data_IF_622605570071
#
_entry.id   IF_622605570071
#
_cell.length_a   1.000
_cell.length_b   1.000
_cell.length_c   1.000
_cell.angle_alpha   90.00
_cell.angle_beta   90.00
_cell.angle_gamma   90.00
#
_symmetry.space_group_name_H-M   'P 1'
#
loop_
_entity.id
_entity.type
_entity.pdbx_description
1 polymer ?
#
# COMPACT_ATOMS: atom_id res chain seq x y z
N UNK A 1 0.51 26.05 -15.27
CA UNK A 1 -1.24 25.81 -14.42
C UNK A 1 -1.66 27.06 -13.56
N UNK A 2 -2.79 27.43 -14.38
CA UNK A 2 -3.34 28.28 -13.70
C UNK A 2 -3.89 27.91 -12.33
N UNK A 3 -3.61 28.48 -11.03
CA UNK A 3 -3.59 27.95 -9.68
C UNK A 3 -5.12 29.20 -9.24
N UNK A 4 -6.17 28.28 -8.55
CA UNK A 4 -7.23 28.93 -8.41
C UNK A 4 -7.02 30.38 -7.45
N UNK A 5 -8.27 31.17 -7.77
CA UNK A 5 -8.14 32.60 -7.10
C UNK A 5 -8.27 32.27 -5.36
N UNK A 6 -8.49 31.24 -4.66
CA UNK A 6 -8.72 31.14 -3.57
C UNK A 6 -7.10 30.71 -3.07
N UNK A 7 -6.64 29.94 -3.72
CA UNK A 7 -5.16 29.67 -2.94
C UNK A 7 -4.07 30.27 -3.24
N UNK A 8 -3.96 31.77 -4.38
CA UNK A 8 -3.77 32.83 -4.20
C UNK A 8 -3.52 33.76 -3.28
N UNK A 9 -4.78 33.45 -2.19
CA UNK A 9 -5.62 33.97 -2.08
C UNK A 9 -5.35 33.80 -0.42
N UNK A 10 -5.12 32.35 0.06
CA UNK A 10 -4.00 31.73 1.12
C UNK A 10 -3.06 31.78 0.81
N UNK A 11 -2.11 31.83 -0.12
CA UNK A 11 -1.04 31.74 -0.12
C UNK A 11 -0.11 33.07 0.35
N UNK A 12 -0.77 33.93 -0.24
CA UNK A 12 -0.91 35.56 0.39
C UNK A 12 -0.07 35.39 2.02
N UNK A 13 -1.53 34.81 2.82
CA UNK A 13 -1.13 35.10 4.53
C UNK A 13 -0.19 34.37 4.78
N UNK A 14 0.29 33.42 3.76
CA UNK A 14 1.74 32.84 4.46
C UNK A 14 2.98 33.14 3.99
N UNK A 15 2.83 33.99 2.93
CA UNK A 15 3.78 35.00 2.20
C UNK A 15 4.65 34.29 1.35
N UNK A 16 4.16 33.15 0.65
CA UNK A 16 4.36 31.70 0.05
C UNK A 16 4.02 31.84 -1.07
N UNK A 17 4.54 30.90 -2.18
CA UNK A 17 4.26 31.07 -3.90
C UNK A 17 3.11 29.81 -3.45
N UNK A 18 2.38 30.16 -4.50
CA UNK A 18 0.85 29.43 -4.38
C UNK A 18 1.07 28.03 -4.83
N UNK A 19 2.31 27.51 -5.29
CA UNK A 19 2.74 26.17 -5.41
C UNK A 19 3.17 25.85 -4.57
N UNK A 20 4.21 26.22 -3.70
CA UNK A 20 4.35 25.78 -2.44
C UNK A 20 3.10 25.62 -1.46
N UNK A 21 2.74 26.34 -1.53
CA UNK A 21 0.80 25.79 -0.64
C UNK A 21 0.17 24.48 -1.43
N UNK A 22 0.06 24.57 -2.22
CA UNK A 22 -0.19 23.09 -3.10
C UNK A 22 0.66 21.85 -2.20
N UNK A 23 1.92 22.27 -2.73
CA UNK A 23 3.20 21.26 -2.12
C UNK A 23 2.63 20.79 -0.75
N UNK A 24 2.62 21.87 0.10
CA UNK A 24 2.51 21.38 1.62
C UNK A 24 0.68 20.28 1.94
N UNK A 25 -0.13 21.53 0.83
CA UNK A 25 -1.57 20.24 1.20
C UNK A 25 -1.30 18.80 0.95
N UNK A 26 -0.23 18.72 -0.50
CA UNK A 26 -0.20 16.65 -0.94
C UNK A 26 0.57 16.16 0.34
N UNK A 27 1.56 17.28 1.22
CA UNK A 27 2.10 16.76 2.06
C UNK A 27 0.79 15.83 3.48
N UNK A 28 0.21 17.18 3.66
CA UNK A 28 -0.74 16.67 4.32
C UNK A 28 -1.63 15.74 4.28
N UNK A 29 -1.98 15.51 3.22
CA UNK A 29 -2.97 14.02 2.62
C UNK A 29 -1.93 12.97 2.87
N UNK A 30 -0.57 13.13 2.88
CA UNK A 30 0.49 11.90 2.89
C UNK A 30 1.04 11.79 1.95
N UNK A 31 1.30 12.47 0.96
CA UNK A 31 2.44 12.39 -0.05
C UNK A 31 4.00 12.79 0.70
N UNK A 32 4.71 11.94 0.07
CA UNK A 32 6.29 11.84 0.34
C UNK A 32 6.49 13.31 -0.20
N UNK A 33 7.82 14.11 0.24
CA UNK A 33 8.12 15.56 -0.28
C UNK A 33 8.51 15.32 -1.46
N UNK A 34 9.09 14.30 -1.98
CA UNK A 34 9.54 13.78 -3.25
C UNK A 34 8.70 14.10 -4.43
N UNK A 35 6.93 12.99 -4.01
CA UNK A 35 6.23 13.02 -5.36
C UNK A 35 5.13 13.97 -4.99
N UNK A 36 5.52 15.38 -4.12
CA UNK A 36 4.55 16.62 -3.72
C UNK A 36 5.40 17.41 -4.48
N UNK A 37 6.90 17.35 -4.78
CA UNK A 37 7.71 18.26 -5.34
C UNK A 37 7.08 17.98 -6.78
N UNK A 38 7.58 16.72 -7.36
CA UNK A 38 7.36 16.67 -9.02
C UNK A 38 5.80 17.01 -9.26
N UNK A 39 4.86 16.90 -8.52
CA UNK A 39 3.38 16.70 -8.94
C UNK A 39 3.26 18.56 -9.19
N UNK A 40 3.95 18.96 -8.24
CA UNK A 40 3.81 20.73 -8.34
C UNK A 40 4.45 21.48 -9.59
N UNK A 41 6.23 21.18 -9.44
CA UNK A 41 7.03 21.96 -9.66
C UNK A 41 7.34 20.67 -11.37
N UNK A 42 6.60 20.81 -12.01
CA UNK A 42 6.66 19.94 -13.57
C UNK A 42 7.41 20.60 -14.37
N UNK A 43 7.62 21.83 -14.03
CA UNK A 43 8.72 22.45 -15.01
C UNK A 43 9.96 22.24 -14.82
N UNK A 44 10.20 22.02 -13.41
CA UNK A 44 11.75 21.55 -13.04
C UNK A 44 11.57 19.92 -13.36
N UNK A 45 11.04 19.19 -14.21
CA UNK A 45 11.34 17.91 -14.71
C UNK A 45 12.61 18.13 -15.59
N UNK A 46 12.93 19.40 -15.64
CA UNK A 46 13.96 19.79 -17.04
C UNK A 46 15.22 19.70 -16.33
N UNK A 47 15.36 19.71 -15.30
CA UNK A 47 16.72 19.95 -14.55
C UNK A 47 17.20 19.00 -13.78
N UNK A 48 18.32 18.85 -13.24
CA UNK A 48 19.26 17.37 -12.99
C UNK A 48 18.60 16.95 -11.45
N UNK A 49 18.76 15.78 -11.37
CA UNK A 49 18.79 15.07 -9.99
C UNK A 49 19.17 16.11 -8.91
N UNK A 50 20.44 16.65 -8.71
CA UNK A 50 21.33 17.17 -7.51
C UNK A 50 20.07 18.59 -7.70
N UNK A 51 19.79 19.36 -8.41
CA UNK A 51 19.37 20.42 -8.38
C UNK A 51 18.33 20.90 -8.25
N UNK A 52 17.26 19.66 -8.52
CA UNK A 52 15.94 19.13 -7.77
C UNK A 52 15.79 19.15 -6.46
N UNK A 53 17.14 17.74 -6.18
CA UNK A 53 16.90 17.36 -4.55
C UNK A 53 17.08 19.19 -3.74
N UNK A 54 18.52 20.01 -4.20
CA UNK A 54 18.47 21.15 -3.37
C UNK A 54 17.56 22.14 -3.53
N UNK A 55 16.78 21.88 -4.32
CA UNK A 55 15.66 23.31 -4.57
C UNK A 55 14.69 22.87 -3.53
N UNK A 56 14.09 21.48 -3.37
CA UNK A 56 13.13 20.15 -2.89
C UNK A 56 13.31 21.01 -1.74
N UNK A 57 15.14 20.82 -0.69
CA UNK A 57 15.91 20.93 0.80
C UNK A 57 14.97 22.14 0.95
N UNK A 58 16.08 23.31 0.16
CA UNK A 58 15.81 24.57 0.24
C UNK A 58 13.67 24.79 0.65
N UNK A 59 13.02 24.04 0.65
CA UNK A 59 11.42 24.69 0.50
C UNK A 59 11.22 24.23 2.01
N UNK A 60 11.44 22.38 1.78
CA UNK A 60 11.47 21.31 2.88
C UNK A 60 11.65 21.91 4.22
N UNK A 61 13.08 22.59 3.99
CA UNK A 61 14.09 22.84 5.36
C UNK A 61 13.69 23.90 6.14
N UNK A 62 12.72 25.12 5.00
CA UNK A 62 12.53 26.25 5.92
C UNK A 62 11.55 26.22 6.35
N UNK A 63 11.65 27.15 7.87
CA UNK A 63 10.82 27.07 8.92
C UNK A 63 9.33 27.57 8.35
N UNK A 64 9.48 28.39 7.67
CA UNK A 64 7.70 28.92 7.50
C UNK A 64 7.38 27.52 6.58
N UNK A 65 7.84 26.78 6.09
CA UNK A 65 6.47 25.50 5.29
C UNK A 65 6.75 24.68 6.73
N UNK A 66 7.64 24.57 7.30
CA UNK A 66 7.20 23.54 8.63
C UNK A 66 5.81 23.86 9.08
N UNK A 67 5.92 25.32 9.79
CA UNK A 67 5.17 26.02 10.13
C UNK A 67 3.80 25.74 9.86
N UNK A 68 3.41 26.15 8.20
CA UNK A 68 2.44 25.83 7.31
C UNK A 68 1.76 23.93 7.44
N UNK A 69 3.34 23.62 7.20
CA UNK A 69 2.31 22.16 7.16
C UNK A 69 1.87 21.54 8.64
N UNK A 70 2.35 22.14 9.58
CA UNK A 70 1.93 21.84 10.99
C UNK A 70 0.23 22.75 11.46
N UNK A 71 0.46 23.79 11.01
CA UNK A 71 -0.65 24.10 11.03
C UNK A 71 -2.37 23.56 10.01
N UNK A 72 -1.61 23.09 9.08
CA UNK A 72 -2.27 22.20 8.30
C UNK A 72 -2.94 21.03 8.90
N UNK A 73 -1.82 20.20 9.32
CA UNK A 73 -2.09 18.94 10.13
C UNK A 73 -3.40 19.25 11.23
N UNK A 74 -2.70 20.52 11.99
CA UNK A 74 -3.88 20.54 12.71
C UNK A 74 -5.04 21.00 13.05
N UNK A 75 -5.08 21.85 11.88
CA UNK A 75 -6.85 21.77 10.88
C UNK A 75 -7.48 21.21 10.42
N UNK A 76 -6.59 19.78 9.68
CA UNK A 76 -7.14 18.78 9.82
C UNK A 76 -7.62 17.73 10.84
N UNK A 77 -6.29 17.61 11.82
CA UNK A 77 -6.72 16.80 12.85
C UNK A 77 -8.09 18.03 13.51
N UNK A 78 -8.96 18.66 14.12
CA UNK A 78 -9.53 19.10 14.35
C UNK A 78 -10.83 19.21 13.94
N UNK A 79 -11.14 19.07 12.84
CA UNK A 79 -12.25 18.73 11.58
C UNK A 79 -12.39 17.40 11.80
N UNK A 80 -11.43 16.20 12.18
CA UNK A 80 -11.98 14.69 12.11
C UNK A 80 -12.31 14.69 13.77
N UNK A 81 -13.37 14.40 14.41
CA UNK A 81 -13.45 14.08 15.61
C UNK A 81 -12.80 12.68 15.92
N UNK A 82 -11.51 12.13 15.96
CA UNK A 82 -11.10 11.02 16.89
C UNK A 82 -11.73 11.62 18.13
N UNK A 83 -12.07 10.58 18.87
CA UNK A 83 -11.78 10.75 20.03
C UNK A 83 -10.30 10.63 20.64
N UNK A 84 -10.10 11.98 21.16
CA UNK A 84 -8.38 11.55 21.52
C UNK A 84 -8.31 10.72 22.95
N UNK A 85 -7.26 9.42 22.78
CA UNK A 85 -7.14 8.75 23.78
C UNK A 85 -7.54 6.97 23.27
N UNK A 86 -7.62 6.83 22.62
CA UNK A 86 -7.27 5.04 22.04
C UNK A 86 -5.94 5.62 21.81
N UNK A 87 -5.10 5.47 22.37
CA UNK A 87 -3.77 4.96 21.92
C UNK A 87 -3.78 3.72 22.00
N UNK A 88 -4.26 3.58 20.49
CA UNK A 88 -4.03 2.08 20.04
C UNK A 88 -2.70 0.98 20.26
N UNK A 89 -2.10 1.35 20.89
CA UNK A 89 -0.97 0.19 20.95
C UNK A 89 -1.81 -1.17 21.05
N UNK A 90 -0.38 -1.53 20.26
CA UNK A 90 -0.97 -3.09 19.37
C UNK A 90 -0.96 -3.89 20.48
N UNK A 91 -2.15 -3.96 21.23
CA UNK A 91 -2.23 -5.01 22.15
C UNK A 91 -1.85 -6.16 21.95
N UNK A 92 -1.19 -7.27 22.89
CA UNK A 92 -0.98 -8.44 22.68
C UNK A 92 -2.63 -8.68 22.17
N UNK A 93 -2.29 -10.44 21.97
CA UNK A 93 -3.65 -10.86 21.54
C UNK A 93 -4.33 -11.61 22.98
N UNK A 94 -3.42 -12.20 23.86
CA UNK A 94 -3.53 -12.35 25.28
C UNK A 94 -4.59 -11.21 26.15
N UNK A 95 -4.27 -9.72 25.84
CA UNK A 95 -4.75 -8.65 26.40
C UNK A 95 -5.93 -8.80 25.48
N UNK A 96 -5.94 -8.60 24.39
CA UNK A 96 -7.25 -8.46 23.43
C UNK A 96 -8.59 -9.39 24.06
N UNK A 97 -7.81 -10.51 24.29
CA UNK A 97 -8.44 -11.40 24.72
C UNK A 97 -9.36 -11.74 26.01
N UNK A 98 -8.34 -10.79 27.26
CA UNK A 98 -9.12 -10.34 28.41
C UNK A 98 -9.99 -8.79 28.34
N UNK A 99 -9.71 -8.36 27.47
CA UNK A 99 -10.62 -7.42 27.47
C UNK A 99 -12.32 -7.87 26.44
N UNK A 100 -12.03 -9.27 25.62
CA UNK A 100 -13.52 -9.41 25.11
C UNK A 100 -14.20 -10.09 26.28
N UNK A 101 -13.16 -11.03 27.23
CA UNK A 101 -13.97 -11.57 28.23
C UNK A 101 -14.69 -11.12 29.07
N UNK A 102 -13.60 -9.43 29.74
CA UNK A 102 -14.11 -8.28 30.46
C UNK A 102 -15.48 -8.20 30.15
N UNK A 103 -15.58 -7.39 28.53
CA UNK A 103 -16.48 -6.85 28.10
C UNK A 103 -18.11 -8.05 27.91
N UNK A 104 -17.83 -9.48 27.70
CA UNK A 104 -18.49 -10.35 27.36
C UNK A 104 -19.21 -10.72 29.29
N UNK A 105 -18.42 -10.34 30.35
CA UNK A 105 -19.21 -10.32 31.70
C UNK A 105 -20.35 -9.43 31.60
N UNK A 106 -19.77 -7.99 31.00
CA UNK A 106 -20.68 -6.91 31.22
C UNK A 106 -22.54 -6.69 30.88
N UNK A 107 -21.90 -8.01 29.55
CA UNK A 107 -23.38 -8.16 29.32
C UNK A 107 -24.42 -9.08 29.90
N UNK A 108 -25.39 -8.60 29.66
CA UNK A 108 -26.83 -10.00 30.00
C UNK A 108 -26.87 -11.83 29.95
N UNK A 109 -26.75 -12.80 30.69
CA UNK A 109 -26.84 -14.20 30.64
C UNK A 109 -27.94 -14.03 29.52
N UNK A 110 -27.55 -14.82 28.39
CA UNK A 110 -28.32 -15.46 27.33
C UNK A 110 -28.86 -14.08 26.33
N UNK A 111 -28.08 -13.32 26.01
CA UNK A 111 -27.80 -12.04 25.41
C UNK A 111 -26.98 -12.58 24.04
N UNK A 112 -27.26 -12.40 23.25
CA UNK A 112 -27.24 -12.32 21.19
C UNK A 112 -25.67 -12.16 21.43
N UNK A 113 -25.45 -10.88 21.82
CA UNK A 113 -23.89 -10.33 21.88
C UNK A 113 -23.14 -10.95 23.00
N UNK A 114 -23.05 -11.38 23.97
CA UNK A 114 -22.42 -11.83 24.72
C UNK A 114 -22.08 -13.50 24.27
N UNK A 115 -22.81 -13.94 23.32
CA UNK A 115 -22.34 -14.80 22.58
C UNK A 115 -21.62 -14.65 21.82
N UNK A 116 -21.78 -13.90 20.73
CA UNK A 116 -20.71 -13.32 19.81
C UNK A 116 -19.25 -12.62 20.69
N UNK A 117 -19.56 -12.09 21.47
CA UNK A 117 -17.63 -12.25 21.99
C UNK A 117 -17.54 -13.23 22.98
N UNK A 118 -17.78 -14.12 23.28
CA UNK A 118 -17.48 -15.67 23.35
C UNK A 118 -16.79 -16.34 22.27
N UNK A 119 -17.71 -16.46 20.87
CA UNK A 119 -17.08 -16.34 19.59
C UNK A 119 -15.91 -16.06 18.99
N UNK A 120 -15.89 -14.73 19.20
CA UNK A 120 -14.85 -13.86 19.15
C UNK A 120 -13.46 -14.29 20.14
N UNK A 121 -13.76 -14.37 21.22
CA UNK A 121 -12.85 -14.82 22.22
C UNK A 121 -12.11 -15.84 21.79
N UNK A 122 -13.24 -17.19 21.12
CA UNK A 122 -12.42 -18.34 20.68
C UNK A 122 -11.74 -18.52 19.56
N UNK A 123 -12.00 -17.40 18.52
CA UNK A 123 -11.06 -16.62 17.34
C UNK A 123 -9.90 -16.62 17.59
N UNK A 124 -9.95 -15.69 18.57
CA UNK A 124 -8.57 -14.85 19.29
C UNK A 124 -7.48 -16.25 19.43
N UNK A 125 -8.10 -17.29 20.45
CA UNK A 125 -7.34 -18.17 21.01
C UNK A 125 -6.79 -19.11 19.90
N UNK A 126 -7.32 -19.49 19.21
CA UNK A 126 -7.43 -20.59 17.92
C UNK A 126 -6.30 -19.83 17.33
N UNK A 127 -6.46 -18.26 16.98
CA UNK A 127 -5.30 -17.37 16.28
C UNK A 127 -3.58 -17.86 17.14
N UNK A 128 -3.76 -17.73 18.45
CA UNK A 128 -2.23 -18.27 18.77
C UNK A 128 -1.61 -19.87 18.78
N UNK A 129 -2.79 -20.38 18.71
CA UNK A 129 -2.94 -21.75 18.59
C UNK A 129 -2.13 -22.31 17.09
N UNK A 130 -2.17 -21.20 16.16
CA UNK A 130 -1.34 -21.18 14.46
C UNK A 130 0.02 -21.19 14.81
N UNK A 131 0.67 -20.10 15.99
CA UNK A 131 1.93 -19.48 15.96
C UNK A 131 3.11 -20.63 15.82
N UNK A 132 2.92 -21.88 16.55
CA UNK A 132 3.59 -22.90 16.39
C UNK A 132 3.93 -23.99 14.99
N UNK A 133 3.48 -22.73 13.92
CA UNK A 133 3.85 -23.61 13.08
C UNK A 133 5.19 -23.54 12.57
N UNK A 134 6.04 -24.14 12.62
CA UNK A 134 7.91 -23.97 12.02
C UNK A 134 7.64 -23.00 11.02
N UNK A 135 8.82 -22.06 10.63
CA UNK A 135 8.88 -21.31 9.59
C UNK A 135 9.13 -21.51 8.10
N UNK A 136 7.64 -21.71 7.65
CA UNK A 136 7.55 -22.65 6.11
C UNK A 136 8.41 -21.58 5.30
N UNK A 137 10.06 -22.52 5.46
CA UNK A 137 11.19 -21.94 4.39
C UNK A 137 10.39 -22.06 3.38
N UNK A 138 11.02 -21.10 2.52
CA UNK A 138 11.02 -20.59 1.17
C UNK A 138 9.83 -21.29 0.38
N UNK A 139 8.48 -20.95 0.29
CA UNK A 139 7.72 -21.31 -0.84
C UNK A 139 7.74 -20.77 -1.89
N UNK A 140 8.74 -21.46 -2.74
CA UNK A 140 9.27 -21.05 -4.40
C UNK A 140 8.09 -21.35 -4.93
N UNK A 141 7.33 -19.98 -5.05
CA UNK A 141 6.32 -19.76 -6.03
C UNK A 141 6.62 -20.14 -7.16
N UNK A 142 6.45 -21.35 -7.89
CA UNK A 142 7.37 -21.59 -9.28
C UNK A 142 6.12 -21.05 -10.40
N UNK A 143 6.15 -19.80 -10.80
CA UNK A 143 5.05 -20.08 -11.95
C UNK A 143 5.77 -20.49 -13.34
N UNK A 144 4.66 -21.76 -13.68
CA UNK A 144 5.40 -22.17 -15.08
C UNK A 144 4.31 -22.04 -16.09
N UNK A 145 5.32 -21.20 -17.12
CA UNK A 145 4.23 -21.02 -18.15
C UNK A 145 3.27 -21.78 -18.55
N UNK A 146 2.26 -21.11 -18.96
CA UNK A 146 0.84 -22.29 -19.30
C UNK A 146 1.01 -22.88 -21.12
N UNK A 147 2.51 -22.44 -21.46
CA UNK A 147 2.55 -22.85 -22.72
C UNK A 147 4.13 -22.79 -23.19
N UNK A 148 4.78 -23.74 -23.56
CA UNK A 148 6.65 -23.53 -23.90
C UNK A 148 6.85 -23.82 -24.47
N UNK A 149 6.85 -22.80 -25.91
CA UNK A 149 7.19 -22.78 -27.22
C UNK A 149 8.00 -22.97 -27.77
N UNK A 150 9.34 -22.93 -26.51
CA UNK A 150 10.73 -22.62 -26.69
C UNK A 150 11.69 -23.85 -26.22
N UNK A 151 10.41 -25.01 -25.41
CA UNK A 151 11.01 -26.22 -24.79
C UNK A 151 12.10 -27.42 -26.01
N UNK A 152 12.98 -27.31 -26.09
CA UNK A 152 14.14 -28.41 -26.53
C UNK A 152 13.57 -29.92 -26.65
N UNK A 153 12.61 -30.30 -25.31
CA UNK A 153 11.58 -31.42 -25.47
C UNK A 153 10.30 -31.40 -26.60
N UNK A 154 9.58 -30.42 -26.60
CA UNK A 154 8.68 -30.11 -27.81
C UNK A 154 9.08 -29.97 -28.85
N UNK A 155 10.32 -29.50 -29.22
CA UNK A 155 11.02 -29.35 -30.75
C UNK A 155 11.51 -30.95 -30.89
N UNK A 156 11.85 -31.62 -30.49
CA UNK A 156 12.32 -33.33 -30.49
C UNK A 156 10.72 -34.00 -30.48
N UNK A 157 9.64 -33.31 -29.89
CA UNK A 157 8.64 -34.13 -30.23
C UNK A 157 7.72 -33.85 -31.65
N UNK A 158 7.97 -32.40 -31.87
CA UNK A 158 6.94 -31.83 -32.93
C UNK A 158 8.43 -32.43 -34.66
N UNK A 159 9.52 -32.69 -34.40
CA UNK A 159 10.35 -33.08 -35.07
C UNK A 159 9.58 -34.75 -35.78
N UNK A 160 9.97 -35.48 -34.68
CA UNK A 160 9.72 -37.13 -34.72
C UNK A 160 8.03 -37.10 -35.42
N UNK A 161 6.91 -36.30 -35.04
CA UNK A 161 5.67 -35.98 -35.45
C UNK A 161 6.24 -35.97 -37.16
N UNK A 162 6.97 -34.87 -37.37
CA UNK A 162 6.93 -34.64 -38.91
C UNK A 162 7.65 -35.78 -39.41
N UNK A 163 8.01 -36.90 -38.95
CA UNK A 163 9.19 -37.94 -39.29
C UNK A 163 7.99 -38.93 -39.69
N UNK A 164 7.34 -39.13 -38.78
CA UNK A 164 6.39 -40.50 -38.93
C UNK A 164 5.25 -39.85 -40.15
N UNK A 165 4.72 -38.24 -40.03
CA UNK A 165 3.81 -37.54 -41.49
C UNK A 165 4.65 -38.12 -42.71
N UNK A 166 6.15 -37.65 -42.96
CA UNK A 166 6.24 -38.17 -43.81
C UNK A 166 6.54 -39.72 -44.11
N UNK A 167 6.77 -40.22 -43.52
CA UNK A 167 6.91 -41.75 -43.57
C UNK A 167 5.45 -42.59 -44.00
N UNK A 168 4.27 -41.94 -43.33
CA UNK A 168 2.88 -42.30 -43.91
C UNK A 168 2.66 -41.70 -45.41
N UNK A 169 3.29 -40.42 -45.33
CA UNK A 169 3.08 -39.95 -47.26
C UNK A 169 3.81 -40.65 -48.12
N UNK A 170 4.58 -41.05 -47.61
CA UNK A 170 5.77 -42.01 -48.64
C UNK A 170 5.13 -43.17 -48.79
N UNK A 171 4.23 -43.96 -47.64
CA UNK A 171 3.60 -45.13 -47.69
C UNK A 171 2.11 -44.95 -48.48
N UNK A 172 1.87 -44.35 -48.61
CA UNK A 172 0.65 -43.78 -49.30
C UNK A 172 0.83 -43.69 -50.87
N UNK A 173 1.78 -43.00 -51.68
CA UNK A 173 2.53 -43.28 -52.64
C UNK A 173 2.73 -44.51 -53.21
N UNK A 174 2.85 -45.37 -52.40
CA UNK A 174 3.12 -46.47 -52.90
C UNK A 174 2.28 -48.05 -53.46
N UNK A 175 0.70 -47.28 -53.22
CA UNK A 175 -0.30 -47.62 -53.32
C UNK A 175 -0.82 -47.37 -55.07
#
# INVERSE_FOLDING_TARGET
MELSKRIIKEAKKYAIDPATLVMADLITIGYTPNEAYDIVYQENAVLNFQQNQSIREGITKSGRFKEMVNDRIDSLRSRLPLKDNEDMELMSTEDAAKQVLKAAQLLPEGSKERGEMFVKYTELLRRNSTVDAEPEEDSIRIYMPLKCNDCPLLQEYNEKQAEIEMAREMCKDKE
#
